data_IF_671284220874
#
_entry.id   IF_671284220874
#
_cell.length_a   1.000
_cell.length_b   1.000
_cell.length_c   1.000
_cell.angle_alpha   90.00
_cell.angle_beta   90.00
_cell.angle_gamma   90.00
#
_symmetry.space_group_name_H-M   'P 1'
#
loop_
_entity.id
_entity.type
_entity.pdbx_description
1 polymer ?
#
# COMPACT_ATOMS: atom_id res chain seq x y z
N UNK A 1 -8.98 7.12 16.19
CA UNK A 1 -8.13 7.38 16.02
C UNK A 1 -6.91 6.79 17.46
N UNK A 2 -5.57 6.61 17.53
CA UNK A 2 -5.10 6.56 18.64
C UNK A 2 -4.41 7.92 19.25
N UNK A 3 -4.08 7.88 20.34
CA UNK A 3 -3.29 9.27 21.37
C UNK A 3 -4.53 10.20 20.48
N UNK A 4 -5.71 9.86 21.38
CA UNK A 4 -7.04 11.26 20.51
C UNK A 4 -6.60 12.81 21.71
N UNK A 5 -6.51 12.60 22.60
CA UNK A 5 -5.89 13.51 23.56
C UNK A 5 -4.88 14.25 23.51
N UNK A 6 -3.51 13.64 23.00
CA UNK A 6 -2.58 14.37 22.31
C UNK A 6 -2.99 15.90 21.69
N UNK A 7 -2.87 16.60 22.32
CA UNK A 7 -2.59 18.14 21.72
C UNK A 7 -1.88 18.54 20.99
N UNK A 8 -2.35 19.21 19.32
CA UNK A 8 -1.34 19.68 18.70
C UNK A 8 -1.78 19.59 17.26
N UNK A 9 -1.32 19.53 16.39
CA UNK A 9 -1.68 20.02 14.76
C UNK A 9 -2.57 18.81 14.58
N UNK A 10 -2.19 17.48 14.91
CA UNK A 10 -2.98 16.27 14.48
C UNK A 10 -3.94 16.00 14.95
N UNK A 11 -3.99 16.83 15.95
CA UNK A 11 -5.03 16.14 17.08
C UNK A 11 -6.44 17.55 17.14
N UNK A 12 -6.34 18.88 16.72
CA UNK A 12 -7.00 19.79 16.18
C UNK A 12 -8.39 19.55 15.91
N UNK A 13 -9.62 20.17 16.45
CA UNK A 13 -10.71 19.52 16.33
C UNK A 13 -11.07 19.74 14.92
N UNK A 14 -10.46 20.52 13.25
CA UNK A 14 -10.44 20.36 12.36
C UNK A 14 -9.80 18.76 11.67
N UNK A 15 -8.70 18.53 12.34
CA UNK A 15 -8.30 17.15 12.18
C UNK A 15 -8.75 16.04 12.56
N UNK A 16 -9.97 16.29 13.67
CA UNK A 16 -9.98 15.26 14.03
C UNK A 16 -11.48 14.75 13.23
N UNK A 17 -12.07 16.49 12.81
CA UNK A 17 -13.73 15.65 11.94
C UNK A 17 -12.87 15.62 10.94
N UNK A 18 -11.56 15.97 10.20
CA UNK A 18 -11.70 15.20 8.79
C UNK A 18 -11.01 13.86 8.83
N UNK A 19 -10.50 13.47 9.61
CA UNK A 19 -10.34 12.06 10.04
C UNK A 19 -11.36 11.15 10.18
N UNK A 20 -12.53 11.59 10.92
CA UNK A 20 -13.81 10.71 11.24
C UNK A 20 -14.56 10.97 9.90
N UNK A 21 -14.48 12.23 9.25
CA UNK A 21 -14.70 12.10 7.41
C UNK A 21 -14.46 11.29 6.63
N UNK A 22 -13.56 10.62 6.89
CA UNK A 22 -13.31 9.57 6.30
C UNK A 22 -13.66 8.34 6.02
N UNK A 23 -14.17 7.98 7.70
CA UNK A 23 -15.47 7.08 8.02
C UNK A 23 -16.92 7.24 7.12
N UNK A 24 -17.11 8.21 7.12
CA UNK A 24 -19.14 8.85 7.10
C UNK A 24 -19.28 8.39 5.74
N UNK A 25 -18.18 7.56 4.62
CA UNK A 25 -18.82 6.94 3.20
C UNK A 25 -19.36 5.67 3.30
N UNK A 26 -19.28 5.03 4.55
CA UNK A 26 -19.92 3.76 4.95
C UNK A 26 -20.97 3.99 6.07
N UNK A 27 -22.66 2.86 5.53
CA UNK A 27 -23.33 3.46 6.22
C UNK A 27 -23.13 2.74 7.93
N UNK A 28 -22.45 1.60 8.32
CA UNK A 28 -22.02 1.20 9.22
C UNK A 28 -21.24 1.86 10.19
N UNK A 29 -20.23 2.71 9.31
CA UNK A 29 -18.71 3.56 9.87
C UNK A 29 -19.11 3.93 11.13
N UNK A 30 -17.85 3.32 11.95
CA UNK A 30 -17.71 4.09 13.30
C UNK A 30 -16.43 4.31 13.41
N UNK A 31 -16.08 5.35 14.41
CA UNK A 31 -15.06 5.88 14.66
C UNK A 31 -14.79 5.61 16.23
N UNK A 32 -13.47 5.05 16.48
CA UNK A 32 -13.20 5.11 18.33
C UNK A 32 -11.96 5.95 18.48
N UNK A 33 -12.05 7.10 19.26
CA UNK A 33 -11.19 8.09 20.06
C UNK A 33 -10.21 6.81 21.65
N UNK A 34 -9.27 6.44 20.98
CA UNK A 34 -8.52 6.36 22.18
C UNK A 34 -7.76 7.47 23.10
N UNK A 35 -8.07 7.73 24.12
CA UNK A 35 -7.84 8.83 24.77
C UNK A 35 -7.85 8.86 26.29
N UNK A 36 -7.12 9.21 27.36
CA UNK A 36 -7.41 9.22 29.09
C UNK A 36 -8.34 10.07 29.26
N UNK A 37 -8.27 10.77 28.67
CA UNK A 37 -9.53 12.69 28.69
C UNK A 37 -10.31 12.89 27.77
N UNK A 38 -10.85 13.62 27.71
CA UNK A 38 -11.93 14.71 26.59
C UNK A 38 -10.99 15.41 26.64
N UNK A 39 -10.47 16.32 25.74
CA UNK A 39 -9.74 17.50 25.26
C UNK A 39 -10.66 18.30 24.68
N UNK A 40 -10.63 19.56 24.67
CA UNK A 40 -12.05 20.55 23.96
C UNK A 40 -11.75 20.47 22.74
N UNK A 41 -10.76 19.91 22.05
CA UNK A 41 -10.42 19.52 20.63
C UNK A 41 -11.21 18.21 19.94
N UNK A 42 -11.44 18.01 20.79
CA UNK A 42 -12.25 16.41 20.86
C UNK A 42 -14.09 16.33 21.15
N UNK A 43 -14.53 17.30 22.52
CA UNK A 43 -15.37 17.99 22.43
C UNK A 43 -16.21 18.21 21.36
N UNK A 44 -15.46 19.50 20.96
CA UNK A 44 -16.01 20.01 19.66
C UNK A 44 -16.03 19.28 18.39
N UNK A 45 -14.83 18.15 17.87
CA UNK A 45 -15.22 17.56 16.69
C UNK A 45 -16.27 16.62 16.92
N UNK A 46 -16.65 16.28 18.09
CA UNK A 46 -17.92 14.90 18.12
C UNK A 46 -19.20 15.79 18.28
N UNK A 47 -19.22 17.04 19.12
CA UNK A 47 -20.46 18.21 18.84
C UNK A 47 -20.85 18.11 17.31
N UNK A 48 -19.68 18.28 16.48
CA UNK A 48 -19.96 18.85 14.93
C UNK A 48 -20.53 17.64 14.05
N UNK A 49 -19.96 16.40 14.90
CA UNK A 49 -20.17 15.71 14.16
C UNK A 49 -21.80 14.92 14.29
N UNK A 50 -22.31 15.34 16.00
CA UNK A 50 -23.21 14.75 16.34
C UNK A 50 -24.96 15.28 15.54
N UNK A 51 -24.07 16.97 15.45
CA UNK A 51 -25.01 17.87 14.97
C UNK A 51 -25.37 17.54 13.80
N UNK A 52 -24.45 17.02 12.79
CA UNK A 52 -24.39 16.92 11.78
C UNK A 52 -25.54 15.17 11.17
N UNK A 53 -24.99 14.56 12.10
CA UNK A 53 -25.78 13.44 11.83
C UNK A 53 -27.19 13.57 12.57
N UNK A 54 -27.38 14.37 13.11
CA UNK A 54 -29.09 14.62 13.82
C UNK A 54 -29.56 15.09 12.32
N UNK A 55 -29.34 16.24 12.29
CA UNK A 55 -29.64 17.03 10.91
C UNK A 55 -29.48 16.20 9.20
N UNK A 56 -29.00 15.19 9.51
CA UNK A 56 -28.52 14.53 8.34
C UNK A 56 -29.98 13.16 8.24
N UNK A 57 -30.36 12.78 9.51
CA UNK A 57 -31.10 11.39 9.82
C UNK A 57 -32.89 12.28 9.93
N UNK A 58 -32.69 13.36 10.30
CA UNK A 58 -34.27 14.29 10.17
C UNK A 58 -34.57 14.74 8.92
N UNK A 59 -33.56 14.63 7.65
CA UNK A 59 -33.73 14.75 6.66
C UNK A 59 -33.68 13.67 5.63
N UNK A 60 -33.29 12.65 6.11
CA UNK A 60 -33.43 11.42 5.85
C UNK A 60 -35.08 10.74 5.95
N UNK A 61 -35.33 11.17 7.38
CA UNK A 61 -36.89 10.44 7.52
C UNK A 61 -37.92 11.38 6.96
N UNK A 62 -37.51 12.83 7.18
CA UNK A 62 -38.58 13.50 6.39
C UNK A 62 -38.58 12.82 5.11
N UNK A 63 -37.51 12.56 4.07
CA UNK A 63 -37.57 12.31 2.55
C UNK A 63 -37.80 10.49 2.39
N UNK A 64 -37.73 10.10 3.69
CA UNK A 64 -37.99 8.96 3.27
C UNK A 64 -36.51 7.90 2.81
N UNK A 65 -35.67 9.03 2.88
CA UNK A 65 -33.86 8.39 2.35
C UNK A 65 -33.57 7.46 3.04
N UNK A 66 -33.08 6.39 2.57
CA UNK A 66 -32.59 4.69 3.16
C UNK A 66 -31.09 4.54 3.10
N UNK A 67 -29.96 5.25 3.81
CA UNK A 67 -28.47 5.17 3.67
C UNK A 67 -28.25 4.12 3.10
N UNK A 68 -28.02 4.02 1.81
CA UNK A 68 -27.10 3.51 1.31
C UNK A 68 -25.43 3.28 0.63
N UNK A 69 -24.73 1.92 1.12
CA UNK A 69 -23.72 2.37 0.47
C UNK A 69 -23.03 2.92 -1.46
N UNK A 70 -22.59 3.95 -1.39
CA UNK A 70 -21.86 4.39 -2.95
C UNK A 70 -20.85 2.85 -3.27
N UNK A 71 -21.28 1.64 -4.63
CA UNK A 71 -20.57 1.15 -5.08
C UNK A 71 -19.79 1.85 -6.18
N UNK A 72 -18.51 2.40 -5.69
CA UNK A 72 -17.79 3.31 -6.81
C UNK A 72 -17.07 2.39 -8.14
N UNK A 73 -17.26 1.91 -9.26
CA UNK A 73 -16.71 0.90 -10.05
C UNK A 73 -15.39 1.16 -9.66
N UNK A 74 -14.13 0.75 -9.55
CA UNK A 74 -12.79 1.43 -9.87
C UNK A 74 -12.62 1.46 -10.80
N UNK A 75 -12.44 3.16 -11.13
CA UNK A 75 -11.91 3.31 -12.72
C UNK A 75 -11.25 2.71 -12.67
N UNK A 76 -11.06 1.99 -14.00
CA UNK A 76 -9.60 1.23 -14.88
C UNK A 76 -8.92 2.28 -15.68
N UNK A 77 -8.58 3.55 -14.69
CA UNK A 77 -7.71 4.51 -14.96
C UNK A 77 -6.56 4.35 -14.82
N UNK A 78 -6.41 3.18 -14.18
CA UNK A 78 -4.76 2.98 -14.16
C UNK A 78 -4.12 2.25 -15.84
N UNK A 79 -5.27 1.57 -15.95
CA UNK A 79 -4.92 0.90 -17.12
C UNK A 79 -5.03 1.88 -18.51
N UNK A 80 -5.80 3.03 -18.87
CA UNK A 80 -5.70 3.99 -19.30
C UNK A 80 -4.67 4.87 -19.29
N UNK A 81 -3.98 5.28 -18.17
CA UNK A 81 -2.81 5.77 -18.26
C UNK A 81 -1.73 4.89 -18.43
N UNK A 82 -1.65 4.23 -18.25
CA UNK A 82 -0.22 2.82 -18.62
C UNK A 82 -0.39 2.66 -20.10
N UNK A 83 -1.46 2.57 -20.87
CA UNK A 83 -1.89 2.70 -22.44
C UNK A 83 -1.56 3.69 -22.57
N UNK A 84 -1.59 5.12 -22.24
CA UNK A 84 -0.94 6.64 -22.62
C UNK A 84 0.06 6.58 -22.38
N UNK A 85 1.06 5.66 -21.37
CA UNK A 85 2.32 6.35 -21.12
C UNK A 85 3.41 5.05 -21.34
N UNK A 86 2.29 4.17 -21.80
CA UNK A 86 3.15 3.21 -23.48
C UNK A 86 3.22 3.89 -24.25
N UNK A 87 2.19 4.65 -24.92
CA UNK A 87 2.17 5.28 -26.16
C UNK A 87 2.74 6.65 -26.06
N UNK A 88 3.10 6.94 -25.00
CA UNK A 88 4.00 8.51 -24.92
C UNK A 88 5.69 7.72 -24.83
N UNK A 89 6.02 6.43 -24.66
CA UNK A 89 6.80 5.92 -24.62
C UNK A 89 7.35 5.60 -26.13
N UNK A 90 6.66 4.77 -26.50
CA UNK A 90 7.06 4.61 -27.76
C UNK A 90 6.93 5.25 -28.86
N UNK A 91 6.62 6.77 -28.50
CA UNK A 91 7.17 7.94 -29.43
C UNK A 91 8.43 8.54 -28.95
N UNK A 92 9.84 7.93 -27.77
CA UNK A 92 10.38 8.42 -27.56
C UNK A 92 11.82 7.50 -26.96
N UNK A 93 11.50 6.21 -27.57
CA UNK A 93 12.50 5.40 -28.38
C UNK A 93 13.67 4.98 -27.27
N UNK A 94 13.11 4.34 -25.42
CA UNK A 94 13.97 4.06 -24.56
C UNK A 94 13.96 2.86 -24.32
N UNK A 95 15.03 2.09 -24.41
CA UNK A 95 15.52 0.84 -24.39
C UNK A 95 14.13 -0.22 -24.71
N UNK A 96 14.45 -0.89 -25.64
CA UNK A 96 13.37 -1.93 -25.75
C UNK A 96 14.02 -3.25 -24.66
N UNK A 97 14.83 -3.34 -24.32
CA UNK A 97 15.32 -4.48 -23.40
C UNK A 97 14.69 -3.65 -21.82
N UNK A 98 14.72 -2.96 -21.35
CA UNK A 98 14.38 -2.40 -20.29
C UNK A 98 12.64 -2.65 -20.05
N UNK A 99 12.32 -2.45 -20.82
CA UNK A 99 10.82 -2.65 -21.23
C UNK A 99 10.13 -4.12 -21.34
N UNK A 100 10.69 -4.89 -21.97
CA UNK A 100 10.89 -6.25 -21.99
C UNK A 100 10.70 -7.20 -20.42
N UNK A 101 11.63 -6.44 -19.77
CA UNK A 101 12.34 -6.55 -18.50
C UNK A 101 11.14 -6.21 -17.23
N UNK A 102 10.72 -5.21 -17.47
CA UNK A 102 9.39 -4.21 -16.33
C UNK A 102 8.40 -5.73 -16.62
N UNK A 103 7.54 -5.72 -18.22
CA UNK A 103 6.89 -6.56 -18.01
C UNK A 103 7.07 -7.73 -18.03
N UNK A 104 8.24 -8.82 -18.01
CA UNK A 104 8.04 -9.82 -17.53
C UNK A 104 8.15 -10.05 -16.25
N UNK A 105 8.39 -9.23 -15.48
CA UNK A 105 8.54 -8.88 -13.69
C UNK A 105 6.92 -8.89 -13.67
N UNK A 106 6.41 -8.21 -14.22
CA UNK A 106 4.67 -7.66 -14.37
C UNK A 106 3.90 -9.33 -13.90
N UNK A 107 3.95 -10.14 -14.84
CA UNK A 107 3.69 -11.78 -14.97
C UNK A 107 4.37 -12.27 -14.62
N UNK A 108 5.73 -12.34 -13.73
CA UNK A 108 5.73 -13.16 -12.31
C UNK A 108 5.43 -12.70 -11.54
N UNK A 109 5.27 -11.68 -11.10
CA UNK A 109 4.62 -11.49 -10.38
C UNK A 109 3.31 -11.47 -9.70
N UNK A 110 2.22 -11.63 -10.96
CA UNK A 110 0.67 -11.75 -11.31
C UNK A 110 0.69 -12.87 -10.63
N UNK A 111 1.55 -14.41 -11.77
CA UNK A 111 1.59 -15.14 -11.12
C UNK A 111 2.11 -16.02 -10.27
N UNK A 112 2.64 -14.77 -9.20
CA UNK A 112 3.32 -15.21 -8.19
C UNK A 112 1.95 -15.21 -6.91
N UNK A 113 1.28 -14.32 -7.25
CA UNK A 113 -0.24 -13.96 -6.53
C UNK A 113 -0.77 -14.58 -6.42
N UNK A 114 -1.16 -15.38 -7.82
CA UNK A 114 -2.08 -16.31 -7.93
C UNK A 114 -1.68 -17.80 -7.25
N UNK A 115 -0.20 -17.98 -7.34
CA UNK A 115 0.60 -19.16 -6.87
C UNK A 115 0.23 -19.37 -5.36
N UNK A 116 0.04 -18.35 -4.42
CA UNK A 116 -0.11 -17.87 -2.86
C UNK A 116 -1.53 -17.68 -2.78
N UNK A 117 -2.31 -17.50 -3.93
CA UNK A 117 -3.81 -17.17 -3.22
C UNK A 117 -4.31 -19.01 -3.70
N UNK A 118 -3.75 -19.45 -4.31
CA UNK A 118 -3.94 -21.52 -4.50
C UNK A 118 -3.41 -22.12 -3.64
N UNK A 119 -2.78 -21.29 -2.71
CA UNK A 119 -1.81 -22.05 -1.66
C UNK A 119 -0.71 -23.02 -1.68
N UNK A 120 0.09 -22.97 -3.05
CA UNK A 120 0.95 -23.57 -3.75
C UNK A 120 2.52 -22.65 -3.39
N UNK A 121 2.81 -22.44 -2.18
CA UNK A 121 3.93 -21.74 -1.48
C UNK A 121 5.29 -22.13 -2.05
N UNK A 122 5.62 -23.14 -2.20
CA UNK A 122 6.92 -23.81 -3.33
C UNK A 122 6.96 -23.22 -4.61
N UNK A 123 5.92 -23.05 -5.37
CA UNK A 123 5.77 -22.46 -6.81
C UNK A 123 5.98 -20.51 -6.55
N UNK A 124 5.35 -20.10 -5.16
CA UNK A 124 5.12 -18.84 -5.20
C UNK A 124 6.82 -18.11 -4.68
N UNK A 125 7.54 -19.28 -3.67
CA UNK A 125 8.88 -18.76 -3.44
C UNK A 125 9.79 -19.37 -4.16
N UNK A 126 9.72 -20.07 -5.38
CA UNK A 126 10.62 -20.10 -6.80
C UNK A 126 10.13 -18.57 -7.72
N UNK A 127 8.69 -17.94 -7.77
CA UNK A 127 8.92 -16.98 -8.29
C UNK A 127 9.30 -15.88 -7.73
N UNK A 128 9.07 -15.86 -6.93
CA UNK A 128 9.90 -14.73 -6.03
C UNK A 128 11.48 -14.47 -6.18
N UNK A 129 11.88 -15.82 -5.69
CA UNK A 129 13.13 -15.82 -6.15
C UNK A 129 13.62 -15.35 -7.69
N UNK A 130 13.00 -15.86 -8.34
CA UNK A 130 13.38 -15.44 -10.15
C UNK A 130 13.03 -13.92 -10.11
N UNK A 131 12.08 -13.17 -9.59
CA UNK A 131 11.94 -12.18 -9.50
C UNK A 131 12.69 -11.38 -8.72
N UNK A 132 13.57 -11.79 -7.82
CA UNK A 132 14.74 -11.20 -7.06
C UNK A 132 16.25 -11.10 -7.61
N UNK A 133 15.96 -12.49 -8.58
CA UNK A 133 17.27 -12.47 -9.76
C UNK A 133 17.20 -11.55 -10.94
N UNK A 134 15.98 -11.31 -11.49
CA UNK A 134 15.78 -10.22 -12.63
C UNK A 134 15.49 -8.91 -12.44
N UNK A 135 15.44 -8.40 -10.78
CA UNK A 135 15.75 -7.39 -10.62
C UNK A 135 17.23 -6.97 -10.06
N UNK A 136 17.66 -7.79 -9.75
CA UNK A 136 19.00 -7.71 -9.34
C UNK A 136 19.92 -7.65 -10.65
N UNK A 137 19.79 -7.02 -11.56
CA UNK A 137 20.42 -7.46 -13.32
C UNK A 137 21.02 -8.66 -13.66
N UNK A 138 20.03 -9.78 -13.63
CA UNK A 138 20.52 -11.00 -14.47
C UNK A 138 19.83 -10.76 -15.76
N UNK A 139 21.00 -10.73 -17.12
CA UNK A 139 20.23 -10.62 -17.96
C UNK A 139 19.50 -11.54 -18.41
N UNK A 140 18.70 -11.22 -19.67
CA UNK A 140 17.65 -12.23 -20.22
C UNK A 140 18.09 -12.04 -21.35
N UNK A 141 18.53 -13.45 -22.18
CA UNK A 141 18.44 -13.78 -22.99
C UNK A 141 17.48 -13.38 -24.43
N UNK A 142 17.35 -13.62 -25.79
CA UNK A 142 16.48 -12.80 -26.26
C UNK A 142 14.96 -13.83 -26.41
N UNK A 143 15.25 -15.77 -25.91
CA UNK A 143 14.36 -15.83 -25.83
C UNK A 143 13.70 -15.98 -24.39
N UNK A 144 13.97 -15.29 -23.59
CA UNK A 144 12.92 -15.18 -22.24
C UNK A 144 13.48 -16.09 -20.89
N UNK A 145 14.83 -17.19 -21.31
CA UNK A 145 14.91 -17.51 -20.40
C UNK A 145 16.08 -17.43 -19.78
N UNK A 146 16.33 -17.57 -18.61
CA UNK A 146 17.72 -16.55 -17.57
C UNK A 146 18.53 -17.82 -17.45
N UNK A 147 19.69 -17.91 -18.28
CA UNK A 147 20.63 -18.59 -17.88
C UNK A 147 21.25 -19.46 -16.67
N UNK A 148 20.83 -20.90 -16.12
CA UNK A 148 21.24 -21.21 -15.31
C UNK A 148 22.16 -20.45 -14.12
N UNK A 149 23.50 -20.58 -14.92
CA UNK A 149 24.60 -19.89 -14.10
C UNK A 149 24.89 -18.85 -14.08
N UNK A 150 23.87 -17.60 -14.28
CA UNK A 150 23.62 -16.29 -13.94
C UNK A 150 22.86 -16.17 -12.88
N UNK A 151 21.35 -16.72 -12.71
CA UNK A 151 20.90 -16.93 -11.70
C UNK A 151 21.40 -17.51 -10.72
N UNK A 152 22.52 -18.85 -10.28
CA UNK A 152 23.35 -18.75 -9.17
C UNK A 152 24.15 -17.60 -9.13
N UNK A 153 24.68 -16.70 -9.56
CA UNK A 153 25.75 -15.74 -9.70
C UNK A 153 25.10 -14.58 -8.76
N UNK A 154 23.45 -14.65 -8.79
CA UNK A 154 23.08 -13.38 -8.84
C UNK A 154 22.64 -13.82 -7.24
N UNK A 155 22.02 -14.86 -7.40
CA UNK A 155 21.64 -15.30 -5.87
C UNK A 155 22.58 -15.30 -5.11
N UNK A 156 24.09 -16.03 -5.15
CA UNK A 156 25.07 -15.56 -4.59
C UNK A 156 25.44 -14.17 -4.23
N UNK A 157 25.34 -13.44 -5.01
CA UNK A 157 25.62 -12.02 -4.71
C UNK A 157 25.01 -11.14 -3.78
N UNK A 158 23.03 -12.05 -3.85
CA UNK A 158 22.15 -11.51 -3.33
C UNK A 158 22.46 -12.16 -1.66
N UNK A 159 22.87 -13.27 -0.92
CA UNK A 159 23.13 -13.64 -0.06
C UNK A 159 24.37 -12.75 0.39
N UNK A 160 25.47 -12.95 -0.22
CA UNK A 160 26.68 -11.63 0.04
C UNK A 160 25.99 -10.68 0.74
N UNK A 161 25.09 -9.76 0.40
CA UNK A 161 24.44 -8.51 0.59
C UNK A 161 24.02 -8.95 1.77
N UNK A 162 23.10 -9.59 2.25
CA UNK A 162 22.21 -9.80 3.54
C UNK A 162 23.18 -10.48 4.49
N UNK A 163 24.29 -10.71 3.99
CA UNK A 163 25.33 -11.30 5.15
C UNK A 163 25.72 -10.00 5.69
N UNK A 164 26.26 -8.97 4.92
CA UNK A 164 27.00 -7.64 5.10
C UNK A 164 26.20 -6.94 5.89
N UNK A 165 24.91 -6.70 5.93
CA UNK A 165 24.13 -6.02 6.50
C UNK A 165 23.81 -6.82 7.67
N UNK A 166 24.37 -7.82 8.43
CA UNK A 166 23.83 -8.81 9.68
C UNK A 166 24.50 -8.13 10.45
N UNK A 167 26.06 -7.78 10.06
CA UNK A 167 27.18 -7.85 11.28
C UNK A 167 27.20 -6.61 12.42
N UNK A 168 26.16 -5.64 11.84
CA UNK A 168 26.30 -4.57 12.72
C UNK A 168 25.31 -4.38 14.19
N UNK A 169 25.17 -5.03 14.46
CA UNK A 169 24.09 -4.71 16.31
C UNK A 169 24.74 -5.61 17.39
N UNK A 170 25.98 -5.71 17.81
CA UNK A 170 25.94 -5.52 19.60
C UNK A 170 27.25 -4.94 20.02
N UNK A 171 27.33 -3.25 20.26
CA UNK A 171 28.26 -2.92 21.30
C UNK A 171 27.16 -1.92 21.71
N UNK A 172 26.82 -3.01 23.44
CA UNK A 172 25.91 -2.50 24.56
C UNK A 172 27.30 -1.15 24.83
N UNK A 173 26.72 -0.04 25.21
CA UNK A 173 27.35 0.92 26.12
C UNK A 173 26.60 1.72 27.21
N UNK A 174 26.54 -0.04 28.05
CA UNK A 174 26.30 0.44 29.52
C UNK A 174 27.60 1.55 30.62
N UNK A 175 27.22 2.73 30.59
CA UNK A 175 28.08 3.14 31.70
C UNK A 175 27.34 4.13 32.15
N UNK A 176 26.14 4.48 33.53
CA UNK A 176 26.59 4.03 34.80
C UNK A 176 27.76 5.73 35.33
N UNK A 177 27.04 5.82 36.03
CA UNK A 177 27.81 7.71 36.89
C UNK A 177 28.23 8.40 36.70
#
# INVERSE_FOLDING_TARGET
VLDADKEGFLRSATSLIQQMGRAARNVNATVVLYADRVTPAMQQAIDETERRRALQLAYNREHGVTPTQIRKAIRRGIERELQARRLAREALGADERAYQQEELLRLLHEEMLAAAEALEFEKAASLRDQIRALKAGAAVDSEGVVRRSELERAAAAAVASSRVTGKGGSRRRTRRR
#
